data_IF_601881856520
#
_entry.id   IF_601881856520
#
_cell.length_a   1.000
_cell.length_b   1.000
_cell.length_c   1.000
_cell.angle_alpha   90.00
_cell.angle_beta   90.00
_cell.angle_gamma   90.00
#
_symmetry.space_group_name_H-M   'P 1'
#
loop_
_entity.id
_entity.type
_entity.pdbx_description
1 polymer ?
#
# COMPACT_ATOMS: atom_id res chain seq x y z
N UNK A 1 -58.11 64.45 -19.12
CA UNK A 1 -59.01 64.53 -18.12
C UNK A 1 -58.91 63.08 -17.37
N UNK A 2 -57.64 62.83 -16.32
CA UNK A 2 -56.93 63.64 -14.99
C UNK A 2 -57.48 62.51 -13.73
N UNK A 3 -56.69 63.16 -12.54
CA UNK A 3 -56.73 61.69 -11.26
C UNK A 3 -56.34 60.73 -11.66
N UNK A 4 -54.92 60.38 -10.60
CA UNK A 4 -54.22 60.52 -9.70
C UNK A 4 -54.52 60.34 -8.74
N UNK A 5 -53.76 59.23 -8.23
CA UNK A 5 -53.61 58.33 -6.78
C UNK A 5 -52.57 58.05 -6.36
N UNK A 6 -50.72 58.05 -6.51
CA UNK A 6 -49.78 57.69 -6.10
C UNK A 6 -50.23 57.44 -4.39
N UNK A 7 -49.64 56.58 -3.93
CA UNK A 7 -49.53 55.90 -2.80
C UNK A 7 -48.02 55.00 -2.74
N UNK A 8 -47.77 55.41 -1.42
CA UNK A 8 -46.38 55.27 -0.91
C UNK A 8 -45.71 53.93 -0.39
N UNK A 9 -45.21 53.38 -0.55
CA UNK A 9 -43.94 52.50 -0.15
C UNK A 9 -45.00 51.25 0.81
N UNK A 10 -44.68 49.57 0.21
CA UNK A 10 -43.64 48.83 1.55
C UNK A 10 -42.75 47.88 1.13
N UNK A 11 -41.59 48.32 1.79
CA UNK A 11 -40.78 47.24 1.71
C UNK A 11 -40.54 45.93 2.71
N UNK A 12 -41.03 44.90 2.01
CA UNK A 12 -40.69 43.81 2.49
C UNK A 12 -39.51 43.18 1.96
N UNK A 13 -38.37 42.88 2.66
CA UNK A 13 -37.12 42.04 1.67
C UNK A 13 -37.87 40.97 3.02
N UNK A 14 -38.42 40.00 1.82
CA UNK A 14 -37.98 38.78 1.87
C UNK A 14 -36.86 38.20 1.96
N UNK A 15 -35.63 37.66 3.01
CA UNK A 15 -34.46 37.27 3.00
C UNK A 15 -34.57 35.81 2.97
N UNK A 16 -35.22 34.72 1.70
CA UNK A 16 -35.48 33.28 2.13
C UNK A 16 -34.58 32.55 2.03
N UNK A 17 -33.39 32.39 2.65
CA UNK A 17 -32.36 31.55 3.51
C UNK A 17 -32.34 30.20 2.18
N UNK A 18 -30.90 29.99 1.66
CA UNK A 18 -30.50 28.64 1.17
C UNK A 18 -31.25 27.30 1.80
N UNK A 19 -32.04 26.98 1.86
CA UNK A 19 -32.14 25.74 2.63
C UNK A 19 -31.16 24.93 1.59
N UNK A 20 -29.90 24.36 1.96
CA UNK A 20 -28.90 23.58 1.22
C UNK A 20 -29.14 22.54 1.38
N UNK A 21 -29.87 21.27 0.50
CA UNK A 21 -30.35 19.78 0.55
C UNK A 21 -28.50 19.52 0.27
N UNK A 22 -28.61 18.88 1.50
CA UNK A 22 -27.92 17.97 1.91
C UNK A 22 -28.14 16.66 0.94
N UNK A 23 -26.96 16.73 0.13
CA UNK A 23 -26.83 15.68 -0.72
C UNK A 23 -25.67 15.54 -1.33
N UNK A 24 -24.09 15.69 -0.66
CA UNK A 24 -23.42 15.03 -1.12
C UNK A 24 -22.45 14.34 0.25
N UNK A 25 -22.73 13.26 0.38
CA UNK A 25 -21.33 12.56 0.95
C UNK A 25 -20.49 12.46 0.05
N UNK A 26 -19.84 13.08 -0.35
CA UNK A 26 -18.24 12.57 -0.94
C UNK A 26 -17.86 11.37 -0.36
N UNK A 27 -18.21 10.50 -0.96
CA UNK A 27 -17.77 9.34 -0.75
C UNK A 27 -16.60 9.42 -1.86
N UNK A 28 -15.62 9.48 -1.08
CA UNK A 28 -14.29 9.32 -1.56
C UNK A 28 -13.80 7.94 -2.14
N UNK A 29 -14.24 8.26 -3.84
CA UNK A 29 -13.98 7.71 -4.49
C UNK A 29 -12.65 7.35 -4.32
N UNK A 30 -12.04 6.47 -3.42
CA UNK A 30 -10.73 5.99 -3.62
C UNK A 30 -10.55 5.38 -4.92
N UNK A 31 -9.78 5.61 -5.85
CA UNK A 31 -9.64 5.38 -6.97
C UNK A 31 -8.89 3.89 -7.11
N UNK A 32 -9.61 3.13 -7.48
CA UNK A 32 -8.75 1.79 -7.97
C UNK A 32 -7.60 1.79 -7.96
N UNK A 33 -7.01 1.84 -7.05
CA UNK A 33 -4.88 1.86 -7.16
C UNK A 33 -5.19 0.42 -7.72
N UNK A 34 -4.33 0.58 -9.07
CA UNK A 34 -4.11 -0.89 -9.92
C UNK A 34 -3.74 -1.09 -9.17
N UNK A 35 -3.96 -2.62 -9.05
CA UNK A 35 -3.46 -4.04 -8.18
C UNK A 35 -2.15 -3.94 -8.25
N UNK A 36 -1.33 -3.89 -9.33
CA UNK A 36 0.10 -3.36 -9.95
C UNK A 36 0.63 -2.58 -8.63
N UNK A 37 0.48 -1.05 -8.84
CA UNK A 37 0.77 -0.23 -8.32
C UNK A 37 1.09 -0.05 -6.71
N UNK A 38 0.54 -1.31 -5.84
CA UNK A 38 0.62 -1.82 -4.41
C UNK A 38 1.83 -2.63 -4.33
N UNK A 39 2.59 -3.35 -5.08
CA UNK A 39 4.07 -3.64 -5.45
C UNK A 39 4.82 -3.35 -6.07
N UNK A 40 4.74 -2.02 -6.68
CA UNK A 40 5.30 -0.76 -7.37
C UNK A 40 6.73 -0.33 -6.53
N UNK A 41 7.71 -0.70 -7.00
CA UNK A 41 8.80 0.14 -6.62
C UNK A 41 9.77 -0.76 -5.59
N UNK A 42 9.90 0.33 -4.44
CA UNK A 42 10.97 -0.47 -3.72
C UNK A 42 10.12 -1.15 -2.33
N UNK A 43 10.77 -2.34 -2.21
CA UNK A 43 9.87 -3.28 -1.14
C UNK A 43 11.03 -3.96 -0.20
N UNK A 44 10.53 -4.12 1.01
CA UNK A 44 11.60 -5.03 1.93
C UNK A 44 10.59 -6.02 2.50
N UNK A 45 11.05 -7.30 2.61
CA UNK A 45 10.23 -8.17 2.81
C UNK A 45 10.85 -9.09 4.03
N UNK A 46 11.07 -9.76 5.25
CA UNK A 46 11.39 -9.91 6.31
C UNK A 46 10.98 -11.08 6.65
N UNK A 47 10.75 -12.28 7.44
CA UNK A 47 10.76 -12.74 8.73
C UNK A 47 11.61 -13.11 9.52
N UNK A 48 10.93 -13.94 10.73
CA UNK A 48 11.48 -13.57 12.17
C UNK A 48 11.87 -15.15 12.97
N UNK A 49 10.96 -15.99 12.18
CA UNK A 49 11.51 -17.45 12.57
C UNK A 49 11.61 -18.89 10.93
N UNK A 50 12.52 -19.09 10.36
CA UNK A 50 13.84 -18.49 10.63
C UNK A 50 13.69 -16.99 10.46
N UNK A 51 14.67 -16.69 10.90
CA UNK A 51 15.11 -14.98 10.20
C UNK A 51 15.53 -15.11 8.99
N UNK A 52 14.95 -14.27 7.94
CA UNK A 52 15.56 -13.75 6.42
C UNK A 52 15.32 -12.59 6.24
N UNK A 53 15.71 -12.04 5.37
CA UNK A 53 15.19 -10.66 4.76
C UNK A 53 15.39 -10.69 3.21
N UNK A 54 14.75 -10.28 2.83
CA UNK A 54 14.48 -10.13 0.91
C UNK A 54 13.99 -8.21 0.83
N UNK A 55 15.62 -7.69 0.53
CA UNK A 55 15.20 -6.31 -0.14
C UNK A 55 15.20 -6.21 -1.91
N UNK A 56 13.99 -5.69 -1.90
CA UNK A 56 13.72 -5.82 -3.38
C UNK A 56 14.05 -4.22 -4.12
N UNK A 57 14.40 -3.90 -4.93
CA UNK A 57 15.38 -2.75 -5.54
C UNK A 57 14.83 -2.97 -6.99
N UNK A 58 14.93 -1.53 -7.57
CA UNK A 58 14.08 -1.63 -9.48
C UNK A 58 15.57 -2.39 -10.15
N UNK A 59 16.36 -2.28 -9.84
CA UNK A 59 17.33 -3.20 -10.69
C UNK A 59 18.22 -4.68 -10.20
N UNK A 60 17.75 -4.96 -8.88
CA UNK A 60 17.88 -5.92 -7.70
C UNK A 60 17.39 -6.48 -6.99
N UNK A 61 17.65 -7.64 -6.34
CA UNK A 61 16.84 -8.56 -5.49
C UNK A 61 18.46 -8.83 -4.28
N UNK A 62 18.17 -8.16 -2.79
CA UNK A 62 19.23 -9.48 -2.11
C UNK A 62 18.53 -10.24 -1.17
N UNK A 63 19.10 -11.17 -0.91
CA UNK A 63 18.56 -12.49 0.20
C UNK A 63 19.81 -12.30 0.96
N UNK A 64 19.13 -11.89 2.57
CA UNK A 64 19.91 -12.11 3.85
C UNK A 64 19.11 -12.23 4.18
N UNK A 65 20.47 -13.97 5.28
CA UNK A 65 20.22 -14.35 6.61
C UNK A 65 21.18 -14.24 7.36
N UNK A 66 20.93 -15.05 8.49
CA UNK A 66 22.13 -14.76 9.71
C UNK A 66 23.17 -15.48 9.61
N UNK A 67 24.32 -14.95 9.30
CA UNK A 67 25.59 -16.50 9.05
C UNK A 67 26.00 -16.85 7.99
N UNK A 68 25.26 -16.30 7.29
CA UNK A 68 25.63 -16.66 5.60
C UNK A 68 25.44 -15.05 4.79
N UNK A 69 26.63 -15.24 3.58
CA UNK A 69 26.78 -14.16 2.85
C UNK A 69 25.26 -13.66 2.24
N UNK A 70 25.47 -12.59 2.40
CA UNK A 70 24.33 -12.21 0.97
C UNK A 70 24.29 -12.75 -0.62
N UNK A 71 22.79 -13.24 -0.93
CA UNK A 71 22.60 -13.69 -2.18
C UNK A 71 21.99 -12.20 -3.41
N UNK A 72 22.67 -11.61 -4.23
CA UNK A 72 22.31 -10.81 -4.75
C UNK A 72 21.96 -11.11 -6.47
N UNK A 73 20.78 -10.81 -6.67
CA UNK A 73 20.53 -11.09 -8.29
C UNK A 73 19.40 -10.32 -8.82
N UNK A 74 19.63 -10.33 -10.22
CA UNK A 74 18.86 -8.64 -10.99
C UNK A 74 17.37 -9.28 -10.56
N UNK A 75 16.42 -7.97 -10.56
CA UNK A 75 15.10 -7.73 -10.17
C UNK A 75 14.07 -8.04 -11.42
N UNK A 76 13.73 -9.49 -11.78
CA UNK A 76 13.11 -9.80 -12.95
C UNK A 76 11.85 -9.29 -13.33
N UNK A 77 10.87 -8.40 -12.58
CA UNK A 77 10.00 -7.83 -11.89
C UNK A 77 9.09 -8.59 -11.33
N UNK A 78 7.71 -8.43 -10.74
CA UNK A 78 7.12 -9.29 -9.95
C UNK A 78 6.25 -9.69 -11.15
N UNK A 79 5.82 -10.95 -11.24
CA UNK A 79 4.17 -11.45 -12.00
C UNK A 79 3.18 -10.82 -10.81
N UNK A 80 2.20 -10.24 -10.84
CA UNK A 80 1.08 -9.46 -10.89
C UNK A 80 0.13 -10.30 -10.94
N UNK A 81 -0.92 -10.51 -9.89
CA UNK A 81 -2.50 -11.36 -10.10
C UNK A 81 -3.10 -11.11 -9.03
N UNK A 82 -3.73 -9.59 -9.33
CA UNK A 82 -5.07 -9.54 -7.90
C UNK A 82 -4.26 -9.07 -6.55
N UNK A 83 -4.68 -9.74 -5.42
CA UNK A 83 -3.62 -9.01 -4.36
C UNK A 83 -2.76 -9.76 -4.15
N UNK A 84 -2.20 -9.94 -5.12
CA UNK A 84 -0.41 -11.11 -5.06
C UNK A 84 0.52 -11.04 -5.75
N UNK A 85 1.40 -10.25 -5.97
CA UNK A 85 2.86 -10.43 -6.46
C UNK A 85 4.24 -11.55 -6.43
N UNK A 86 4.55 -11.85 -7.26
CA UNK A 86 5.73 -13.37 -7.30
C UNK A 86 6.67 -12.27 -8.09
N UNK A 87 7.56 -12.83 -7.41
CA UNK A 87 9.04 -12.54 -7.60
C UNK A 87 10.20 -14.34 -7.82
N UNK A 88 10.28 -14.50 -9.17
CA UNK A 88 11.10 -15.92 -8.58
C UNK A 88 12.46 -15.63 -9.55
N UNK A 89 13.34 -15.99 -8.96
CA UNK A 89 15.05 -16.10 -9.22
C UNK A 89 15.19 -17.70 -9.52
N UNK A 90 15.36 -17.72 -10.95
CA UNK A 90 15.17 -19.49 -10.72
C UNK A 90 16.75 -19.67 -11.01
N UNK A 91 17.89 -19.08 -11.31
CA UNK A 91 19.82 -19.01 -11.26
C UNK A 91 19.85 -18.32 -10.35
N UNK A 92 21.05 -18.98 -9.90
CA UNK A 92 22.19 -18.32 -9.25
C UNK A 92 22.45 -18.63 -7.38
N UNK A 93 23.18 -18.26 -6.78
CA UNK A 93 23.55 -18.67 -5.72
C UNK A 93 22.14 -19.22 -4.50
N UNK A 94 21.48 -18.60 -4.94
CA UNK A 94 20.24 -18.96 -4.06
C UNK A 94 18.93 -18.89 -4.46
N UNK A 95 18.92 -19.58 -5.52
CA UNK A 95 17.35 -20.04 -6.07
C UNK A 95 15.95 -19.57 -5.06
N UNK A 96 15.02 -18.88 -5.19
CA UNK A 96 14.04 -18.93 -4.75
C UNK A 96 12.39 -18.13 -5.50
N UNK A 97 11.41 -18.22 -4.49
CA UNK A 97 10.08 -17.28 -5.18
C UNK A 97 9.69 -16.83 -3.89
N UNK A 98 9.74 -16.12 -3.63
CA UNK A 98 9.15 -15.39 -2.64
C UNK A 98 7.63 -14.34 -3.50
N UNK A 99 6.31 -14.97 -2.54
CA UNK A 99 5.18 -14.05 -2.97
C UNK A 99 4.58 -13.25 -1.59
N UNK A 100 4.28 -12.02 -2.50
CA UNK A 100 3.62 -10.86 -1.43
C UNK A 100 2.03 -11.07 -1.50
N UNK A 101 1.50 -10.66 -0.62
CA UNK A 101 -0.31 -10.63 -0.41
C UNK A 101 -0.50 -9.70 0.42
N UNK A 102 -1.88 -8.92 -0.21
CA UNK A 102 -2.18 -7.47 0.19
C UNK A 102 -2.78 -8.24 1.81
N UNK A 103 -2.12 -7.38 2.60
CA UNK A 103 -3.37 -7.66 4.02
C UNK A 103 -2.11 -7.28 5.26
N UNK A 104 -2.97 -7.35 6.56
CA UNK A 104 -2.25 -6.99 7.56
C UNK A 104 -1.32 -7.99 7.92
N UNK A 105 -0.33 -7.93 8.24
CA UNK A 105 1.10 -8.48 8.86
C UNK A 105 1.42 -8.21 10.05
N UNK A 106 1.82 -8.90 11.28
CA UNK A 106 2.56 -8.46 12.02
C UNK A 106 4.26 -9.55 12.06
N UNK A 107 5.14 -9.13 12.53
CA UNK A 107 6.60 -10.02 12.18
C UNK A 107 6.87 -10.53 14.30
N UNK A 108 5.66 -10.26 14.43
CA UNK A 108 5.50 -11.38 16.14
C UNK A 108 6.91 -11.14 17.10
N UNK A 109 7.66 -9.85 16.81
CA UNK A 109 9.31 -9.19 17.30
C UNK A 109 8.69 -8.09 17.97
N UNK A 110 8.50 -7.12 16.56
CA UNK A 110 8.19 -6.08 16.91
C UNK A 110 6.75 -5.19 17.19
N UNK A 111 6.38 -4.13 17.35
CA UNK A 111 5.00 -3.63 17.17
C UNK A 111 5.04 -3.07 15.84
N UNK A 112 5.60 -3.40 14.70
CA UNK A 112 5.14 -3.52 13.70
C UNK A 112 4.31 -3.85 12.86
N UNK A 113 3.37 -2.74 12.37
CA UNK A 113 2.31 -3.20 11.39
C UNK A 113 2.93 -3.24 9.77
N UNK A 114 2.66 -4.55 8.89
CA UNK A 114 2.95 -4.29 7.60
C UNK A 114 1.59 -4.82 6.51
N UNK A 115 1.64 -3.91 5.65
CA UNK A 115 0.69 -4.29 4.67
C UNK A 115 0.37 -5.34 3.43
N UNK A 116 1.48 -6.27 3.78
CA UNK A 116 1.98 -7.15 3.32
C UNK A 116 2.05 -8.58 3.67
N UNK A 117 1.72 -9.29 3.85
CA UNK A 117 2.03 -10.92 3.94
C UNK A 117 3.06 -11.83 2.81
N UNK A 118 4.08 -12.04 3.59
CA UNK A 118 5.37 -12.68 2.56
C UNK A 118 5.60 -14.06 2.81
N UNK A 119 5.61 -14.94 1.77
CA UNK A 119 5.68 -16.15 1.76
C UNK A 119 6.77 -16.79 0.52
N UNK A 120 7.90 -16.82 1.46
CA UNK A 120 9.62 -17.40 0.82
C UNK A 120 9.41 -18.79 0.58
N UNK A 121 9.70 -19.65 -0.73
CA UNK A 121 9.96 -20.95 -0.65
C UNK A 121 11.53 -20.37 -1.21
N UNK A 122 12.34 -21.06 -0.33
CA UNK A 122 13.76 -21.46 -1.00
C UNK A 122 13.91 -22.85 -0.51
N UNK A 123 14.83 -23.36 -1.68
CA UNK A 123 15.14 -24.79 -1.20
C UNK A 123 13.88 -25.71 -1.16
N UNK A 124 13.54 -26.92 0.13
CA UNK A 124 12.56 -27.42 0.47
C UNK A 124 11.56 -26.94 1.39
N UNK A 125 11.93 -25.69 2.03
CA UNK A 125 11.48 -25.06 3.22
C UNK A 125 10.41 -23.86 2.71
N UNK A 126 9.29 -24.07 3.16
CA UNK A 126 8.25 -22.42 2.88
C UNK A 126 8.42 -21.65 4.63
N UNK A 127 8.84 -20.43 3.95
CA UNK A 127 9.18 -19.69 4.89
C UNK A 127 8.39 -18.33 4.89
N UNK A 128 7.67 -17.58 6.39
CA UNK A 128 7.00 -16.68 6.81
C UNK A 128 7.29 -15.57 6.96
N UNK A 129 6.27 -14.56 6.56
CA UNK A 129 7.08 -13.08 6.80
C UNK A 129 6.34 -11.85 6.73
N UNK A 130 6.34 -10.83 7.01
CA UNK A 130 6.04 -9.05 6.22
C UNK A 130 6.72 -8.72 5.26
N UNK A 131 5.71 -7.90 4.76
CA UNK A 131 6.27 -6.66 3.62
C UNK A 131 5.63 -5.49 3.87
N UNK A 132 7.00 -4.57 3.39
CA UNK A 132 6.23 -3.33 3.05
C UNK A 132 6.94 -2.40 2.33
N UNK A 133 6.98 -1.08 2.23
CA UNK A 133 7.86 -0.34 1.35
C UNK A 133 8.41 0.28 2.75
N UNK A 134 10.09 0.68 2.43
CA UNK A 134 11.14 1.19 2.88
C UNK A 134 10.63 2.47 3.91
N UNK A 135 9.32 3.25 3.50
CA UNK A 135 9.14 3.99 3.93
C UNK A 135 7.89 3.91 4.71
N UNK A 136 7.66 2.85 4.54
CA UNK A 136 6.15 2.72 5.81
C UNK A 136 6.89 2.08 6.54
N UNK A 137 7.76 1.12 6.33
CA UNK A 137 8.69 0.48 7.89
C UNK A 137 9.37 1.74 8.69
N UNK A 138 9.91 2.78 7.80
CA UNK A 138 10.88 3.90 8.56
C UNK A 138 9.68 4.50 9.49
N UNK A 139 8.42 4.66 8.81
CA UNK A 139 7.43 5.75 9.50
C UNK A 139 6.98 4.84 11.06
N UNK A 140 7.45 3.95 11.19
CA UNK A 140 7.10 3.19 12.41
C UNK A 140 8.14 3.01 13.24
N UNK A 141 8.13 2.93 15.09
CA UNK A 141 8.94 2.99 15.49
C UNK A 141 9.75 1.67 15.52
N UNK A 142 11.59 2.59 15.67
CA UNK A 142 12.50 1.34 15.34
C UNK A 142 12.21 0.46 16.73
N UNK A 143 12.37 -1.17 16.65
CA UNK A 143 12.39 -2.20 17.67
C UNK A 143 13.55 -2.14 18.70
#
# INVERSE_FOLDING_TARGET
>A
MMSAALRLMLLASTLTACGQSGADATTAKGSPTAPAADFAGDLNALGTEPFWAITIRADGLTFSRPGVEDSKNANPGPVVEHDRATWTIADGPAPFKLTLTKGECSDGMSDRHYTLNAVLVFGEKTMYGCADTPAAIAAQPAP
#
